data_IF_797096706515
#
_entry.id   IF_797096706515
#
_cell.length_a   1.000
_cell.length_b   1.000
_cell.length_c   1.000
_cell.angle_alpha   90.00
_cell.angle_beta   90.00
_cell.angle_gamma   90.00
#
_symmetry.space_group_name_H-M   'P 1'
#
loop_
_entity.id
_entity.type
_entity.pdbx_description
1 polymer ?
#
# COMPACT_ATOMS: atom_id res chain seq x y z
N UNK A 1 2.91 0.91 -8.64
CA UNK A 1 2.62 2.06 -7.69
C UNK A 1 3.05 3.76 -8.06
N UNK A 2 2.36 3.53 -10.27
CA UNK A 2 2.68 4.98 -10.30
C UNK A 2 1.98 5.65 -9.87
N UNK A 3 0.86 5.64 -9.07
CA UNK A 3 -0.12 6.66 -8.51
C UNK A 3 0.86 7.81 -7.54
N UNK A 4 2.34 7.45 -6.59
CA UNK A 4 3.22 7.97 -5.75
C UNK A 4 3.87 9.04 -6.57
N UNK A 5 3.99 8.97 -7.95
CA UNK A 5 4.70 9.30 -8.63
C UNK A 5 3.95 10.28 -9.31
N UNK A 6 2.49 10.51 -9.43
CA UNK A 6 1.75 11.75 -9.63
C UNK A 6 1.56 12.90 -8.74
N UNK A 7 2.52 13.57 -8.32
CA UNK A 7 2.05 14.74 -7.74
C UNK A 7 2.31 15.81 -9.01
N UNK A 8 2.13 17.25 -8.95
CA UNK A 8 2.40 18.24 -9.57
C UNK A 8 2.34 19.26 -8.38
N UNK A 9 3.31 20.10 -8.96
CA UNK A 9 2.80 21.53 -8.89
C UNK A 9 1.96 22.55 -9.07
N UNK A 10 0.83 23.13 -9.20
CA UNK A 10 -0.32 23.90 -9.51
C UNK A 10 0.33 24.59 -10.54
N UNK A 11 1.61 25.23 -10.71
CA UNK A 11 2.08 26.08 -11.46
C UNK A 11 2.61 25.28 -13.25
N UNK A 12 2.36 24.25 -13.03
CA UNK A 12 2.66 22.81 -13.89
C UNK A 12 1.29 22.83 -14.54
N UNK A 13 1.27 22.05 -16.14
CA UNK A 13 0.37 21.15 -16.28
C UNK A 13 0.10 19.63 -15.37
N UNK A 14 -0.77 19.05 -15.49
CA UNK A 14 -0.93 18.06 -14.63
C UNK A 14 -0.03 16.60 -15.45
N UNK A 15 1.06 16.32 -14.66
CA UNK A 15 1.24 14.89 -15.85
C UNK A 15 0.23 14.14 -15.98
N UNK A 16 0.00 13.48 -17.02
CA UNK A 16 -0.56 12.25 -18.21
C UNK A 16 -0.14 10.87 -17.59
N UNK A 17 -1.17 10.54 -17.88
CA UNK A 17 -0.46 9.04 -17.75
C UNK A 17 -2.01 8.06 -18.53
N UNK A 18 -1.23 7.39 -20.08
CA UNK A 18 -2.77 6.68 -20.78
C UNK A 18 -2.11 5.34 -21.00
N UNK A 19 -3.12 4.71 -21.00
CA UNK A 19 -2.83 3.29 -21.20
C UNK A 19 -3.92 3.10 -21.82
N UNK A 20 -3.83 2.01 -23.00
CA UNK A 20 -4.44 0.97 -23.91
C UNK A 20 -5.30 0.58 -23.57
N UNK A 21 -4.74 -0.49 -22.79
CA UNK A 21 -5.49 -1.88 -21.59
C UNK A 21 -6.06 -1.40 -20.14
N UNK A 22 -5.18 -2.80 -19.74
CA UNK A 22 -5.23 -2.16 -18.37
C UNK A 22 -4.11 -2.33 -17.24
N UNK A 23 -4.55 -2.12 -16.36
CA UNK A 23 -3.47 -1.98 -14.97
C UNK A 23 -3.63 -3.20 -14.11
N UNK A 24 -2.08 -3.45 -13.30
CA UNK A 24 -2.33 -4.30 -12.25
C UNK A 24 -3.18 -4.50 -11.20
N UNK A 25 -2.88 -5.02 -10.05
CA UNK A 25 -2.69 -4.43 -9.01
C UNK A 25 -2.42 -3.45 -8.00
N UNK A 26 -2.65 -2.51 -6.92
CA UNK A 26 -2.43 -1.50 -6.54
C UNK A 26 -1.82 -0.12 -7.30
N UNK A 27 -2.74 0.06 -8.72
CA UNK A 27 -2.42 0.55 -9.06
C UNK A 27 -2.98 2.29 -8.91
N UNK A 28 -2.61 3.49 -8.62
CA UNK A 28 -2.47 4.49 -8.56
C UNK A 28 -2.73 4.71 -6.51
N UNK A 29 -2.16 3.72 -6.23
CA UNK A 29 -1.57 3.81 -4.62
C UNK A 29 -1.16 5.33 -4.33
N UNK A 30 -1.42 5.52 -3.40
CA UNK A 30 -1.20 7.28 -2.89
C UNK A 30 -0.92 8.28 -3.92
N UNK A 31 -1.67 7.97 -4.77
CA UNK A 31 -1.89 9.08 -5.85
C UNK A 31 -2.11 10.78 -5.04
N UNK A 32 -1.25 11.35 -5.79
CA UNK A 32 -1.64 13.02 -5.05
C UNK A 32 -2.05 13.47 -6.08
N UNK A 33 -2.13 13.37 -7.28
CA UNK A 33 -2.67 14.55 -8.87
C UNK A 33 -2.33 13.77 -9.59
N UNK A 34 -1.93 14.94 -10.82
CA UNK A 34 -1.93 14.09 -12.13
C UNK A 34 -3.28 13.23 -12.72
N UNK A 35 -3.36 13.06 -13.44
CA UNK A 35 -4.59 12.44 -14.69
C UNK A 35 -4.09 11.51 -14.96
N UNK A 36 -4.57 10.35 -14.95
CA UNK A 36 -4.47 8.34 -15.91
C UNK A 36 -5.70 8.36 -16.40
N UNK A 37 -5.62 8.00 -17.87
CA UNK A 37 -6.36 7.56 -18.53
C UNK A 37 -6.06 5.66 -19.31
N UNK A 38 -7.28 4.99 -18.77
CA UNK A 38 -7.34 3.42 -19.06
C UNK A 38 -8.39 3.24 -19.89
N UNK A 39 -7.82 2.85 -21.06
CA UNK A 39 -8.68 2.48 -22.18
C UNK A 39 -9.29 1.37 -22.30
N UNK A 40 -9.00 0.61 -21.38
CA UNK A 40 -10.03 -1.15 -21.20
C UNK A 40 -9.81 -1.66 -22.71
N UNK A 41 -8.87 -1.29 -23.63
CA UNK A 41 -9.48 -2.03 -24.66
C UNK A 41 -8.45 -3.41 -24.73
N UNK A 42 -9.63 -4.18 -25.35
CA UNK A 42 -9.44 -5.67 -25.25
C UNK A 42 -9.58 -6.56 -24.04
N UNK A 43 -10.31 -5.81 -23.15
CA UNK A 43 -10.39 -6.17 -21.99
C UNK A 43 -11.57 -6.56 -21.04
N UNK A 44 -12.82 -6.98 -21.97
CA UNK A 44 -13.93 -7.52 -21.56
C UNK A 44 -14.06 -8.20 -20.49
N UNK A 45 -13.05 -9.42 -20.44
CA UNK A 45 -13.55 -11.11 -19.84
C UNK A 45 -12.81 -10.41 -18.73
N UNK A 46 -11.94 -9.33 -18.60
CA UNK A 46 -11.31 -9.25 -17.05
C UNK A 46 -12.32 -9.05 -16.27
N UNK A 47 -12.35 -9.24 -14.93
CA UNK A 47 -13.32 -8.98 -13.98
C UNK A 47 -13.11 -7.17 -13.16
N UNK A 48 -12.01 -7.09 -13.14
CA UNK A 48 -11.98 -4.85 -13.42
C UNK A 48 -10.42 -4.86 -14.62
N UNK A 49 -10.82 -3.67 -14.76
CA UNK A 49 -9.75 -2.85 -15.82
C UNK A 49 -8.82 -2.38 -15.17
N UNK A 50 -8.77 -1.96 -13.88
CA UNK A 50 -7.98 -1.80 -12.97
C UNK A 50 -7.76 -3.01 -11.55
N UNK A 51 -6.55 -3.49 -11.81
CA UNK A 51 -6.38 -4.58 -10.76
C UNK A 51 -6.64 -4.62 -9.40
N UNK A 52 -6.63 -5.56 -8.49
CA UNK A 52 -7.17 -5.46 -6.95
C UNK A 52 -6.45 -4.31 -6.17
N UNK A 53 -7.32 -3.89 -5.06
CA UNK A 53 -6.68 -2.75 -4.23
C UNK A 53 -5.95 -1.47 -4.71
N UNK A 54 -6.65 -0.83 -6.27
CA UNK A 54 -6.71 -0.13 -6.78
C UNK A 54 -7.16 1.20 -5.90
N UNK A 55 -6.24 2.21 -6.37
CA UNK A 55 -6.35 3.88 -5.54
C UNK A 55 -6.59 3.73 -4.14
N UNK A 56 -5.60 2.82 -3.49
CA UNK A 56 -5.35 3.05 -1.69
C UNK A 56 -5.07 4.37 -1.63
N UNK A 57 -4.86 4.64 -0.11
CA UNK A 57 -4.60 5.99 0.18
C UNK A 57 -4.86 7.27 -1.19
N UNK A 58 -5.34 7.32 -2.07
CA UNK A 58 -5.42 8.14 -3.15
C UNK A 58 -6.07 9.52 -2.20
N UNK A 59 -5.47 10.77 -2.58
CA UNK A 59 -5.79 12.34 -2.14
C UNK A 59 -5.67 13.20 -3.16
N UNK A 60 -5.64 12.58 -4.39
CA UNK A 60 -5.61 13.89 -5.62
C UNK A 60 -5.40 13.03 -6.87
N UNK A 61 -5.73 14.27 -7.77
CA UNK A 61 -5.63 13.69 -9.17
C UNK A 61 -7.19 13.03 -9.48
N UNK A 62 -7.08 12.63 -10.97
CA UNK A 62 -7.93 11.41 -11.69
C UNK A 62 -7.47 10.57 -12.37
N UNK A 63 -8.69 9.62 -12.26
CA UNK A 63 -8.42 8.48 -13.25
C UNK A 63 -10.14 8.58 -14.36
N UNK A 64 -9.53 8.42 -15.36
CA UNK A 64 -10.49 7.72 -16.66
C UNK A 64 -9.97 6.61 -16.44
N UNK A 65 -11.76 5.38 -16.57
CA UNK A 65 -11.60 4.30 -16.88
C UNK A 65 -12.75 3.83 -17.40
N UNK A 66 -12.30 3.59 -19.05
CA UNK A 66 -13.34 3.15 -19.59
C UNK A 66 -13.04 1.20 -19.05
N UNK A 67 -14.51 0.68 -18.86
CA UNK A 67 -14.77 -0.50 -18.85
C UNK A 67 -15.17 -0.88 -17.13
N UNK A 68 -15.29 -2.12 -16.75
CA UNK A 68 -15.83 -2.61 -15.39
C UNK A 68 -14.66 -2.45 -14.20
N UNK A 69 -14.87 -1.86 -12.93
CA UNK A 69 -14.25 -1.29 -12.18
C UNK A 69 -14.47 -2.02 -10.76
N UNK A 70 -13.61 -3.05 -10.37
CA UNK A 70 -14.34 -3.32 -9.22
C UNK A 70 -12.78 -3.93 -8.64
N UNK A 71 -13.14 -3.82 -7.06
CA UNK A 71 -12.24 -3.93 -5.70
C UNK A 71 -11.21 -2.72 -5.90
N UNK A 72 -12.10 -1.28 -5.50
CA UNK A 72 -11.80 -0.03 -5.38
C UNK A 72 -11.57 0.44 -4.01
N UNK A 73 -10.45 1.08 -3.92
CA UNK A 73 -10.54 1.52 -2.32
C UNK A 73 -11.33 2.23 -1.56
N UNK A 74 -12.23 2.17 -0.31
CA UNK A 74 -12.62 3.19 0.33
C UNK A 74 -12.97 4.59 0.08
N UNK A 75 -11.29 5.00 -0.23
CA UNK A 75 -11.31 6.31 -0.01
C UNK A 75 -11.54 7.24 -1.02
N UNK A 76 -12.72 6.50 -2.35
CA UNK A 76 -12.35 6.91 -3.67
C UNK A 76 -13.63 6.89 -3.80
N UNK A 77 -14.23 7.54 -4.49
CA UNK A 77 -15.53 7.56 -5.51
C UNK A 77 -15.78 7.37 -7.54
N UNK A 78 -16.68 6.76 -7.90
CA UNK A 78 -16.51 6.97 -8.96
C UNK A 78 -17.97 7.22 -9.49
N UNK A 79 -17.80 8.34 -10.56
CA UNK A 79 -18.63 9.51 -10.84
C UNK A 79 -18.98 9.43 -12.14
N UNK A 80 -20.12 9.84 -12.95
CA UNK A 80 -20.03 9.79 -14.48
C UNK A 80 -19.34 10.78 -14.90
N UNK A 81 -19.00 10.71 -16.58
CA UNK A 81 -18.04 11.62 -17.06
C UNK A 81 -18.79 13.19 -17.15
N UNK A 82 -18.66 14.35 -16.80
CA UNK A 82 -19.46 15.72 -17.66
C UNK A 82 -18.47 15.71 -18.80
N UNK A 83 -19.07 17.30 -19.56
CA UNK A 83 -18.77 17.36 -20.35
C UNK A 83 -17.26 17.88 -20.62
N UNK A 84 -16.70 18.62 -19.77
CA UNK A 84 -15.56 18.57 -19.42
C UNK A 84 -14.40 17.58 -19.70
N UNK A 85 -14.54 16.35 -18.85
CA UNK A 85 -14.45 15.20 -19.15
C UNK A 85 -14.01 14.86 -20.61
N UNK A 86 -14.89 14.60 -21.16
CA UNK A 86 -15.62 14.25 -22.66
C UNK A 86 -14.34 14.92 -23.82
N UNK A 87 -14.53 15.94 -23.71
CA UNK A 87 -13.72 17.13 -24.20
C UNK A 87 -12.46 17.18 -23.87
N UNK A 88 -11.83 16.65 -22.81
CA UNK A 88 -10.37 16.62 -22.11
C UNK A 88 -10.23 15.28 -23.13
N UNK A 89 -10.96 13.89 -22.68
CA UNK A 89 -10.60 12.48 -23.65
C UNK A 89 -10.64 12.67 -24.87
N UNK A 90 -11.54 13.16 -25.38
CA UNK A 90 -11.46 13.31 -27.02
C UNK A 90 -10.08 13.75 -27.63
N UNK A 91 -9.87 14.99 -26.96
CA UNK A 91 -8.64 15.85 -27.37
C UNK A 91 -7.38 14.96 -27.18
N UNK A 92 -7.17 14.59 -26.12
CA UNK A 92 -6.02 13.52 -25.61
C UNK A 92 -6.33 12.42 -26.38
N UNK A 93 -7.34 11.69 -26.98
CA UNK A 93 -7.48 10.41 -27.18
C UNK A 93 -6.22 10.73 -28.68
N UNK A 94 -6.59 11.49 -29.55
CA UNK A 94 -6.26 11.25 -30.51
C UNK A 94 -4.19 11.29 -30.73
N UNK A 95 -3.56 12.43 -29.73
CA UNK A 95 -2.42 11.90 -29.52
C UNK A 95 -1.75 11.16 -29.09
N UNK A 96 -2.79 10.20 -27.92
CA UNK A 96 -2.23 9.20 -27.59
C UNK A 96 -2.05 8.19 -28.63
N UNK A 97 -3.06 7.86 -29.59
CA UNK A 97 -3.66 6.73 -30.35
C UNK A 97 -2.45 6.96 -31.87
N UNK A 98 -2.47 7.96 -32.13
CA UNK A 98 -0.88 8.76 -33.06
C UNK A 98 0.21 8.29 -32.27
N UNK A 99 0.41 8.02 -31.18
CA UNK A 99 1.34 7.83 -30.62
C UNK A 99 1.66 6.55 -30.57
N UNK A 100 0.87 5.82 -30.30
CA UNK A 100 1.18 3.96 -30.25
C UNK A 100 0.84 3.70 -31.66
N UNK A 101 0.74 4.13 -32.78
CA UNK A 101 0.29 3.83 -33.82
C UNK A 101 -1.32 3.43 -34.04
N UNK A 102 -1.90 3.30 -33.43
CA UNK A 102 -3.43 2.81 -33.30
C UNK A 102 -4.56 3.44 -33.87
N UNK A 103 -4.61 4.90 -34.99
CA UNK A 103 -5.41 5.81 -35.13
C UNK A 103 -6.66 5.44 -35.47
N UNK A 104 -7.27 3.97 -35.65
CA UNK A 104 -8.24 3.17 -35.93
C UNK A 104 -9.01 3.28 -34.77
N UNK A 105 -8.54 3.23 -33.52
CA UNK A 105 -9.30 2.86 -32.32
C UNK A 105 -10.46 3.82 -31.63
N UNK A 106 -9.81 5.30 -32.57
CA UNK A 106 -10.23 6.21 -32.33
C UNK A 106 -12.14 6.40 -31.67
N UNK A 107 -12.57 5.50 -32.81
CA UNK A 107 -14.13 5.66 -32.78
C UNK A 107 -15.01 4.78 -31.59
N UNK A 108 -14.57 3.36 -31.25
CA UNK A 108 -14.75 2.69 -30.28
C UNK A 108 -14.46 3.61 -28.63
N UNK A 109 -13.32 4.00 -28.71
CA UNK A 109 -12.34 4.43 -27.46
C UNK A 109 -13.26 5.71 -26.95
N UNK A 110 -13.67 6.56 -28.29
CA UNK A 110 -14.44 7.50 -27.63
C UNK A 110 -16.04 7.16 -27.37
N UNK A 111 -16.52 5.90 -27.15
CA UNK A 111 -18.10 5.67 -26.28
C UNK A 111 -17.79 5.77 -25.61
N UNK A 112 -18.62 7.13 -24.70
CA UNK A 112 -18.37 7.69 -23.84
C UNK A 112 -19.13 6.64 -22.37
N UNK A 113 -19.81 6.20 -23.04
CA UNK A 113 -20.87 4.89 -22.20
C UNK A 113 -20.79 4.38 -21.79
N UNK A 114 -19.35 3.78 -21.59
CA UNK A 114 -18.65 2.92 -21.04
C UNK A 114 -17.34 3.70 -19.78
N UNK A 115 -17.40 5.11 -20.24
CA UNK A 115 -15.97 5.65 -19.02
C UNK A 115 -16.50 5.84 -17.95
N UNK A 116 -16.24 6.11 -16.94
CA UNK A 116 -16.15 6.60 -15.69
C UNK A 116 -14.99 7.47 -15.02
N UNK A 117 -15.22 7.63 -14.10
CA UNK A 117 -14.37 8.95 -13.52
C UNK A 117 -14.10 8.72 -12.19
N UNK A 118 -12.35 8.35 -12.01
CA UNK A 118 -12.64 7.90 -10.16
C UNK A 118 -11.78 9.22 -9.73
N UNK A 119 -12.46 9.64 -8.56
CA UNK A 119 -11.80 11.02 -7.91
C UNK A 119 -11.41 10.24 -6.05
N UNK A 120 -10.98 11.17 -5.44
CA UNK A 120 -10.56 10.84 -3.79
C UNK A 120 -11.92 11.20 -3.13
N UNK A 121 -12.79 10.94 -2.27
CA UNK A 121 -13.84 11.38 -1.75
C UNK A 121 -13.15 12.23 -0.72
N UNK A 122 -13.91 13.15 -0.90
CA UNK A 122 -13.64 14.85 0.36
C UNK A 122 -13.31 14.42 1.54
N UNK A 123 -12.39 15.35 2.12
CA UNK A 123 -11.83 14.91 3.28
C UNK A 123 -12.20 14.56 4.96
N UNK A 124 -14.05 15.32 4.71
CA UNK A 124 -14.93 15.24 5.20
C UNK A 124 -15.87 14.14 4.95
N UNK A 125 -15.61 13.22 4.43
CA UNK A 125 -15.97 11.61 4.06
C UNK A 125 -15.30 10.64 3.97
N UNK A 126 -14.08 11.22 4.20
CA UNK A 126 -12.72 9.83 4.61
C UNK A 126 -13.51 9.20 5.91
N UNK A 127 -13.11 8.11 6.17
CA UNK A 127 -13.29 7.50 7.61
C UNK A 127 -12.03 8.23 8.14
N UNK A 128 -12.53 9.00 9.84
CA UNK A 128 -11.53 9.18 10.61
C UNK A 128 -10.06 8.54 10.74
N UNK A 129 -9.09 9.15 10.24
CA UNK A 129 -8.04 7.99 10.77
C UNK A 129 -7.87 8.37 12.32
N UNK A 130 -7.76 7.40 12.91
CA UNK A 130 -6.76 7.62 14.25
C UNK A 130 -5.95 7.10 14.41
N UNK A 131 -5.23 7.80 15.46
CA UNK A 131 -4.19 7.98 16.06
C UNK A 131 -3.62 6.41 16.92
N UNK A 132 -2.47 6.18 16.47
CA UNK A 132 -2.15 4.36 17.15
C UNK A 132 -2.49 4.22 18.75
N UNK A 133 -2.42 5.29 19.49
CA UNK A 133 -2.57 5.52 20.78
C UNK A 133 -3.99 5.39 20.82
N UNK A 134 -5.00 6.52 19.86
CA UNK A 134 -6.50 6.37 20.24
C UNK A 134 -7.16 4.99 19.85
N UNK A 135 -6.18 4.27 18.26
CA UNK A 135 -6.72 2.70 18.27
C UNK A 135 -6.75 1.80 19.53
N UNK A 136 -5.18 1.74 20.40
CA UNK A 136 -5.25 1.12 21.02
C UNK A 136 -5.94 1.27 22.52
N UNK A 137 -6.46 2.46 22.43
CA UNK A 137 -7.56 2.64 23.70
C UNK A 137 -9.26 2.44 23.35
N UNK A 138 -9.35 2.07 21.98
CA UNK A 138 -11.02 1.85 21.35
C UNK A 138 -11.00 0.23 22.26
N UNK A 139 -12.60 0.43 22.10
CA UNK A 139 -13.22 -0.47 23.09
C UNK A 139 -12.89 -2.05 21.74
N UNK A 140 -13.53 -0.90 20.61
CA UNK A 140 -13.50 -2.36 19.51
C UNK A 140 -12.12 -2.56 18.98
N UNK A 141 -10.90 -2.27 19.93
CA UNK A 141 -9.97 -2.82 19.58
C UNK A 141 -9.60 -3.99 20.63
N UNK A 142 -10.19 -3.82 21.98
CA UNK A 142 -10.19 -4.60 23.30
C UNK A 142 -10.60 -6.05 23.25
N UNK A 143 -11.99 -5.74 22.80
CA UNK A 143 -13.34 -6.55 22.77
C UNK A 143 -13.39 -6.87 21.64
N UNK A 144 -12.93 -6.40 20.11
CA UNK A 144 -13.74 -6.82 18.58
C UNK A 144 -12.74 -7.80 17.98
N UNK A 145 -12.20 -7.34 16.55
CA UNK A 145 -11.63 -8.05 15.98
C UNK A 145 -10.11 -8.54 16.11
N UNK A 146 -9.47 -7.33 17.11
CA UNK A 146 -8.27 -7.86 17.70
C UNK A 146 -7.79 -8.23 18.75
N UNK A 147 -9.19 -8.32 20.11
CA UNK A 147 -9.48 -8.83 21.09
C UNK A 147 -7.91 -9.85 21.69
N UNK A 148 -8.17 -11.08 20.92
CA UNK A 148 -7.32 -11.95 20.93
C UNK A 148 -5.33 -11.47 20.69
N UNK A 149 -5.46 -10.50 20.01
CA UNK A 149 -3.90 -9.93 19.47
C UNK A 149 -3.39 -8.95 20.71
N UNK A 150 -4.52 -8.49 21.77
CA UNK A 150 -3.86 -7.31 22.20
C UNK A 150 -3.77 -7.88 23.49
N UNK A 151 -2.46 -8.55 24.53
CA UNK A 151 -2.16 -8.47 26.07
C UNK A 151 -2.73 -7.47 27.23
N UNK A 152 -3.29 -8.05 28.31
CA UNK A 152 -3.18 -7.30 29.22
C UNK A 152 -2.76 -5.67 29.87
N UNK A 153 -2.03 -5.45 29.09
CA UNK A 153 -1.05 -4.54 29.14
C UNK A 153 -1.42 -3.79 27.93
N UNK A 154 -1.99 -3.86 27.09
CA UNK A 154 -2.39 -3.00 25.63
C UNK A 154 -1.28 -3.11 24.91
N UNK A 155 -0.55 -3.77 24.91
CA UNK A 155 0.71 -4.12 24.26
C UNK A 155 0.17 -5.23 22.50
N UNK A 156 0.44 -4.58 21.56
CA UNK A 156 -0.30 -5.76 20.34
C UNK A 156 0.93 -6.23 20.17
N UNK A 157 0.47 -7.95 19.76
CA UNK A 157 1.53 -9.37 20.12
C UNK A 157 0.93 -9.83 18.57
N UNK A 158 0.07 -9.28 18.09
CA UNK A 158 -0.62 -9.34 16.98
C UNK A 158 0.41 -9.87 15.26
N UNK A 159 1.16 -9.09 15.57
CA UNK A 159 2.14 -9.53 14.37
C UNK A 159 2.79 -11.26 14.35
N UNK A 160 2.96 -12.12 15.58
CA UNK A 160 3.62 -12.87 15.67
C UNK A 160 2.87 -13.82 15.28
N UNK A 161 1.49 -13.61 15.70
CA UNK A 161 -0.01 -14.30 16.22
C UNK A 161 -0.72 -14.30 14.32
N UNK A 162 -0.78 -13.48 13.89
CA UNK A 162 -1.79 -12.97 12.58
C UNK A 162 -1.11 -13.76 11.44
N UNK A 163 -0.46 -14.68 11.65
CA UNK A 163 0.41 -15.60 10.24
C UNK A 163 1.28 -14.86 9.44
N UNK A 164 1.81 -14.06 10.22
CA UNK A 164 3.57 -13.61 9.62
C UNK A 164 4.53 -14.65 10.33
N UNK A 165 4.23 -16.09 10.20
CA UNK A 165 4.89 -16.97 10.70
C UNK A 165 6.57 -16.08 10.89
N UNK A 166 7.09 -16.26 12.35
CA UNK A 166 8.13 -16.09 12.26
C UNK A 166 8.77 -17.10 11.38
N UNK A 167 9.71 -16.84 10.39
CA UNK A 167 10.07 -17.34 9.13
C UNK A 167 11.59 -17.95 9.79
N UNK A 168 12.57 -16.82 10.78
CA UNK A 168 13.68 -16.74 11.21
C UNK A 168 13.48 -16.33 12.81
N UNK A 169 14.43 -17.08 13.59
CA UNK A 169 14.61 -16.74 14.70
C UNK A 169 16.50 -16.72 15.22
N UNK A 170 16.66 -16.12 16.06
CA UNK A 170 18.08 -15.18 16.07
C UNK A 170 18.56 -16.37 17.21
N UNK A 171 19.49 -16.54 17.00
CA UNK A 171 20.11 -18.01 18.28
C UNK A 171 21.90 -17.14 18.10
N UNK A 172 22.20 -17.14 19.78
CA UNK A 172 22.95 -16.74 19.97
C UNK A 172 24.33 -17.39 20.63
N UNK A 173 25.06 -17.00 20.69
CA UNK A 173 26.88 -17.59 20.77
C UNK A 173 27.30 -16.57 21.71
N UNK A 174 28.01 -17.14 22.60
CA UNK A 174 28.18 -16.99 23.85
C UNK A 174 30.25 -16.41 23.52
N UNK A 175 30.52 -17.65 22.60
CA UNK A 175 32.17 -17.51 22.34
C UNK A 175 32.24 -16.50 21.97
N UNK A 176 31.29 -15.64 20.65
CA UNK A 176 31.76 -14.72 19.82
C UNK A 176 31.71 -13.72 20.32
N UNK A 177 30.29 -13.37 21.54
CA UNK A 177 30.11 -11.88 21.92
C UNK A 177 30.89 -11.57 23.19
N UNK A 178 30.88 -10.18 22.44
CA UNK A 178 32.08 -8.98 23.57
C UNK A 178 30.74 -8.51 24.15
N UNK A 179 29.44 -8.68 24.86
CA UNK A 179 29.41 -7.77 25.85
C UNK A 179 28.80 -6.32 25.31
N UNK A 180 28.69 -5.93 24.23
CA UNK A 180 28.13 -4.60 23.84
C UNK A 180 26.80 -4.32 24.09
N UNK A 181 25.94 -4.88 24.20
CA UNK A 181 24.33 -4.67 24.23
C UNK A 181 23.81 -4.08 23.05
N UNK A 182 24.47 -3.72 22.06
CA UNK A 182 23.60 -3.47 20.83
C UNK A 182 22.75 -3.89 20.18
N UNK A 183 22.59 -5.24 20.28
CA UNK A 183 21.43 -6.07 20.15
C UNK A 183 20.22 -5.40 21.19
N UNK A 184 20.32 -5.92 22.40
CA UNK A 184 19.67 -5.47 23.63
C UNK A 184 19.30 -3.90 22.94
N UNK A 185 19.86 -3.09 22.77
CA UNK A 185 19.38 -1.40 22.82
C UNK A 185 18.92 -1.35 21.32
N UNK A 186 19.30 -1.97 20.26
CA UNK A 186 18.20 -1.83 19.06
C UNK A 186 17.07 -3.41 18.84
N UNK A 187 16.93 -3.63 19.83
CA UNK A 187 15.91 -5.06 19.82
C UNK A 187 14.31 -3.59 19.56
N UNK A 188 13.79 -3.44 18.35
CA UNK A 188 12.61 -2.61 18.68
C UNK A 188 11.48 -3.51 19.35
N UNK A 189 10.84 -4.94 19.94
CA UNK A 189 10.15 -5.42 20.15
C UNK A 189 10.73 -5.84 21.90
N UNK A 190 12.30 -5.12 22.02
CA UNK A 190 12.59 -5.75 23.36
C UNK A 190 12.84 -6.93 23.78
N UNK A 191 12.92 -8.05 23.17
CA UNK A 191 12.91 -9.35 23.04
C UNK A 191 13.66 -9.78 23.42
N UNK A 192 15.04 -9.37 23.50
CA UNK A 192 16.38 -9.72 24.04
C UNK A 192 16.52 -9.13 25.44
N UNK A 193 16.84 -10.41 26.37
CA UNK A 193 17.24 -10.48 27.61
C UNK A 193 18.73 -10.78 28.16
N UNK A 194 19.43 -9.45 28.81
CA UNK A 194 20.81 -9.82 29.22
C UNK A 194 20.88 -10.24 31.14
N UNK A 195 21.82 -11.58 31.21
CA UNK A 195 22.05 -11.62 32.28
C UNK A 195 23.48 -11.84 32.66
N UNK A 196 24.10 -11.40 33.10
CA UNK A 196 25.56 -11.41 33.55
C UNK A 196 26.32 -12.07 32.31
N UNK A 197 26.05 -10.69 31.27
CA UNK A 197 26.61 -10.74 29.70
C UNK A 197 25.96 -12.05 28.74
N UNK A 198 25.20 -12.98 29.66
CA UNK A 198 24.44 -14.14 28.61
C UNK A 198 23.25 -13.33 28.32
N UNK A 199 23.05 -13.85 26.72
CA UNK A 199 21.93 -13.31 26.09
C UNK A 199 21.11 -13.92 25.86
N UNK A 200 19.64 -14.02 25.73
CA UNK A 200 18.26 -14.59 25.68
C UNK A 200 17.55 -14.11 25.12
N UNK A 201 16.50 -14.86 23.86
CA UNK A 201 15.20 -14.32 23.00
C UNK A 201 14.45 -14.65 23.67
N UNK A 202 13.06 -13.96 23.84
CA UNK A 202 11.68 -13.74 25.00
C UNK A 202 11.51 -14.21 23.36
N UNK A 203 10.87 -15.85 23.63
CA UNK A 203 10.11 -15.89 22.03
C UNK A 203 8.64 -15.74 22.02
N UNK A 204 8.13 -15.31 22.66
CA UNK A 204 6.87 -14.39 22.89
C UNK A 204 7.42 -13.26 22.21
N UNK A 205 8.17 -12.48 22.30
CA UNK A 205 8.21 -11.23 21.59
C UNK A 205 8.82 -11.06 20.23
N UNK A 206 10.01 -11.91 20.06
CA UNK A 206 10.67 -11.84 19.10
C UNK A 206 9.97 -11.95 17.92
N UNK A 207 9.98 -10.97 16.63
CA UNK A 207 9.08 -11.37 15.21
C UNK A 207 10.24 -11.55 14.23
N UNK A 208 11.71 -12.25 14.44
CA UNK A 208 12.67 -12.55 13.99
C UNK A 208 12.78 -11.38 12.88
N UNK A 209 12.75 -10.15 13.12
CA UNK A 209 13.46 -9.35 12.12
C UNK A 209 14.91 -9.22 11.98
N UNK A 210 15.78 -10.16 12.52
CA UNK A 210 17.32 -9.98 12.43
C UNK A 210 17.90 -8.95 12.69
N UNK A 211 17.26 -8.23 12.86
CA UNK A 211 17.97 -6.81 13.96
C UNK A 211 19.73 -6.74 14.58
N UNK A 212 18.65 -7.69 15.34
CA UNK A 212 19.62 -8.16 16.72
C UNK A 212 21.58 -8.79 16.01
N UNK A 213 21.09 -9.45 15.02
CA UNK A 213 22.16 -10.03 14.16
C UNK A 213 22.84 -8.83 13.06
N UNK A 214 22.27 -7.89 12.71
CA UNK A 214 22.07 -7.01 11.68
C UNK A 214 23.38 -5.90 12.58
N UNK A 215 23.22 -6.05 13.72
CA UNK A 215 24.11 -4.86 14.64
C UNK A 215 25.25 -5.31 15.26
N UNK A 216 25.57 -6.40 15.31
CA UNK A 216 26.08 -7.27 16.24
C UNK A 216 27.43 -7.36 15.64
N UNK A 217 28.65 -6.43 16.51
CA UNK A 217 30.11 -6.30 15.58
C UNK A 217 30.97 -7.69 15.12
N UNK A 218 30.94 -8.34 16.33
CA UNK A 218 30.93 -10.09 16.41
C UNK A 218 30.47 -10.97 15.35
N UNK A 219 29.34 -10.90 14.84
CA UNK A 219 28.41 -11.93 14.26
C UNK A 219 28.20 -13.25 15.46
N UNK A 220 28.03 -12.40 16.40
CA UNK A 220 27.47 -13.46 17.82
C UNK A 220 25.68 -14.00 17.68
N UNK A 221 25.25 -13.06 16.72
CA UNK A 221 23.46 -13.76 16.26
C UNK A 221 23.87 -14.40 15.14
N UNK A 222 23.06 -15.06 14.92
CA UNK A 222 22.65 -16.26 13.74
C UNK A 222 21.07 -16.12 13.86
N UNK A 223 20.76 -15.87 12.44
CA UNK A 223 19.39 -16.02 12.12
C UNK A 223 18.79 -17.37 11.78
N UNK A 224 18.30 -18.13 12.25
CA UNK A 224 17.97 -19.68 11.50
C UNK A 224 16.33 -19.75 11.48
N UNK A 225 16.01 -20.88 10.42
CA UNK A 225 14.52 -21.12 10.07
C UNK A 225 13.97 -21.44 11.44
N UNK A 226 12.43 -20.66 11.73
CA UNK A 226 11.83 -21.12 12.75
C UNK A 226 11.32 -22.72 12.66
#
# INVERSE_FOLDING_TARGET
RSGALMKHDPKFEPPQFWVLKNTGSFSFEFMGGGIAVICGYDCENLPSILGNRSCVGMVGGTVYVRGKVEGLAKCVEVVKLDKFDKDFLTAGMEDFLNAIEHPELKNELLDFSEWSKIIPLPKELKEKKISVKEFKDAEWFKEGLFGDLVEDNGEVYGIAESGIARLRKPVWNSEKCVGCDLCLNNCPQKAIAEENKNYSVKDEKCIGCGICAGVCPCNAWEMIKS
#
